data_IF_056290156957
#
_entry.id   IF_056290156957
#
_cell.length_a   1.000
_cell.length_b   1.000
_cell.length_c   1.000
_cell.angle_alpha   90.00
_cell.angle_beta   90.00
_cell.angle_gamma   90.00
#
_symmetry.space_group_name_H-M   'P 1'
#
loop_
_entity.id
_entity.type
_entity.pdbx_description
1 polymer ?
#
# COMPACT_ATOMS: atom_id res chain seq x y z
N UNK A 1 12.87 20.47 9.80
CA UNK A 1 12.91 19.53 8.75
C UNK A 1 11.52 18.58 8.65
N UNK A 2 10.90 18.66 7.71
CA UNK A 2 9.50 18.21 7.40
C UNK A 2 9.75 16.73 7.84
N UNK A 3 9.45 15.82 9.41
CA UNK A 3 9.45 14.52 9.19
C UNK A 3 8.74 13.49 8.23
N UNK A 4 7.25 14.12 7.11
CA UNK A 4 7.06 13.02 6.62
C UNK A 4 8.10 13.08 5.07
N UNK A 5 8.68 14.19 4.38
CA UNK A 5 9.70 14.37 3.66
C UNK A 5 10.61 13.52 3.43
N UNK A 6 10.91 13.43 4.63
CA UNK A 6 12.31 12.09 5.27
C UNK A 6 11.82 10.78 4.72
N UNK A 7 10.08 10.82 5.39
CA UNK A 7 10.08 9.36 5.72
C UNK A 7 9.70 8.68 4.09
N UNK A 8 9.46 9.63 3.12
CA UNK A 8 8.94 9.12 1.62
C UNK A 8 10.45 8.86 0.87
N UNK A 9 11.99 9.95 1.33
CA UNK A 9 12.87 9.99 0.58
C UNK A 9 13.38 8.74 1.18
N UNK A 10 13.13 7.86 1.94
CA UNK A 10 13.95 7.01 3.12
C UNK A 10 14.64 5.73 2.22
N UNK A 11 13.45 5.41 0.86
CA UNK A 11 13.68 4.12 0.14
C UNK A 11 12.45 4.39 -1.00
N UNK A 12 12.53 3.45 -1.28
CA UNK A 12 11.87 3.36 -2.89
C UNK A 12 10.32 3.14 -2.64
N UNK A 13 9.61 3.89 -3.44
CA UNK A 13 8.26 4.05 -3.28
C UNK A 13 7.35 3.48 -4.69
N UNK A 14 6.38 2.66 -4.75
CA UNK A 14 5.51 2.06 -5.50
C UNK A 14 4.20 3.04 -5.64
N UNK A 15 4.06 3.77 -7.23
CA UNK A 15 3.25 4.35 -7.61
C UNK A 15 1.91 3.52 -8.35
N UNK A 16 1.16 3.69 -8.22
CA UNK A 16 -0.08 3.07 -8.91
C UNK A 16 -0.97 3.84 -9.11
N UNK A 17 -1.48 3.47 -10.34
CA UNK A 17 -2.62 4.45 -10.60
C UNK A 17 -3.82 3.13 -11.06
N UNK A 18 -4.41 3.40 -9.70
CA UNK A 18 -5.81 2.66 -9.38
C UNK A 18 -7.29 3.33 -10.40
N UNK A 19 -8.24 2.38 -10.50
CA UNK A 19 -9.41 2.36 -11.36
C UNK A 19 -10.58 1.29 -11.02
N UNK A 20 -11.56 1.47 -11.18
CA UNK A 20 -12.49 0.46 -11.22
C UNK A 20 -13.11 -0.08 -12.36
N UNK A 21 -13.46 -1.36 -12.22
CA UNK A 21 -14.09 -1.98 -14.17
C UNK A 21 -14.92 -1.02 -14.36
N UNK A 22 -14.82 -0.76 -15.92
CA UNK A 22 -15.67 0.52 -16.84
C UNK A 22 -17.03 0.27 -16.51
N UNK A 23 -17.94 -0.66 -15.98
CA UNK A 23 -19.57 -0.70 -15.49
C UNK A 23 -19.58 -0.36 -14.18
N UNK A 24 -18.50 0.12 -13.45
CA UNK A 24 -18.79 0.23 -11.79
C UNK A 24 -18.98 1.70 -11.60
N UNK A 25 -20.21 2.08 -11.23
CA UNK A 25 -20.53 3.24 -10.57
C UNK A 25 -19.91 4.19 -9.70
N UNK A 26 -19.18 3.38 -8.78
CA UNK A 26 -18.34 3.46 -7.64
C UNK A 26 -16.95 4.98 -7.62
N UNK A 27 -16.97 6.09 -7.26
CA UNK A 27 -16.23 6.78 -6.78
C UNK A 27 -14.60 5.80 -6.83
N UNK A 28 -13.73 6.08 -7.75
CA UNK A 28 -12.28 4.89 -6.98
C UNK A 28 -11.48 5.47 -6.08
N UNK A 29 -12.09 7.05 -5.81
CA UNK A 29 -10.82 7.66 -4.68
C UNK A 29 -11.58 7.50 -3.59
N UNK A 30 -12.44 7.40 -3.55
CA UNK A 30 -13.37 6.61 -2.36
C UNK A 30 -13.06 5.32 -1.72
N UNK A 31 -13.98 4.48 -2.98
CA UNK A 31 -13.12 2.96 -3.01
C UNK A 31 -11.66 2.98 -2.30
N UNK A 32 -10.59 3.67 -2.91
CA UNK A 32 -9.09 3.17 -2.20
C UNK A 32 -8.54 3.75 -0.54
N UNK A 33 -9.38 5.08 -0.55
CA UNK A 33 -9.45 5.72 0.95
C UNK A 33 -10.56 4.84 2.12
N UNK A 34 -11.68 3.81 1.48
CA UNK A 34 -12.20 3.05 2.57
C UNK A 34 -10.89 1.67 2.52
N UNK A 35 -10.67 1.19 1.55
CA UNK A 35 -9.19 0.23 1.77
C UNK A 35 -8.30 0.82 2.74
N UNK A 36 -7.76 1.60 2.57
CA UNK A 36 -6.60 2.37 3.63
C UNK A 36 -6.84 2.35 4.58
N UNK A 37 -7.98 3.04 4.98
CA UNK A 37 -8.54 3.09 6.04
C UNK A 37 -8.05 4.73 6.79
N UNK A 38 -8.62 5.32 7.72
CA UNK A 38 -8.38 6.87 8.41
C UNK A 38 -6.41 6.87 8.43
N UNK A 39 -6.06 8.15 8.07
CA UNK A 39 -4.84 8.40 8.30
C UNK A 39 -4.16 8.46 9.81
N UNK A 40 -4.67 8.67 11.00
CA UNK A 40 -4.38 8.80 12.05
C UNK A 40 -4.62 7.43 12.72
N UNK A 41 -3.71 6.81 13.62
CA UNK A 41 -3.41 5.51 13.47
C UNK A 41 -4.28 5.20 14.67
N UNK A 42 -4.24 6.12 15.50
CA UNK A 42 -5.63 6.00 16.88
C UNK A 42 -7.04 5.66 16.32
N UNK A 43 -6.95 6.72 15.51
CA UNK A 43 -8.58 6.88 14.66
C UNK A 43 -9.34 5.09 14.13
N UNK A 44 -8.11 4.60 13.70
CA UNK A 44 -8.12 2.85 13.01
C UNK A 44 -8.44 2.12 13.85
N UNK A 45 -7.84 2.00 15.34
CA UNK A 45 -7.69 1.45 16.43
C UNK A 45 -9.06 1.36 17.30
N UNK A 46 -9.93 2.94 17.54
CA UNK A 46 -10.72 2.59 18.05
C UNK A 46 -12.20 2.44 17.62
N UNK A 47 -12.06 2.20 16.26
CA UNK A 47 -12.61 2.25 15.11
C UNK A 47 -12.89 0.47 14.66
N UNK A 48 -13.78 -0.46 15.48
CA UNK A 48 -13.78 -1.79 14.93
C UNK A 48 -13.61 -2.20 13.47
N UNK A 49 -14.57 -1.02 12.91
CA UNK A 49 -14.39 -1.44 11.64
C UNK A 49 -13.13 -1.17 10.49
N UNK A 50 -12.40 -0.28 11.03
CA UNK A 50 -11.34 -0.05 10.30
C UNK A 50 -10.28 -1.06 10.68
N UNK A 51 -10.19 -2.49 11.31
CA UNK A 51 -9.50 -3.38 11.80
C UNK A 51 -8.61 -4.34 10.90
N UNK A 52 -9.50 -4.15 9.61
CA UNK A 52 -8.77 -4.84 8.46
C UNK A 52 -8.27 -3.95 7.49
N UNK A 53 -8.25 -2.10 7.78
CA UNK A 53 -7.65 -1.47 6.55
C UNK A 53 -6.54 -1.55 6.87
N UNK A 54 -5.92 -1.73 5.10
CA UNK A 54 -4.20 -1.19 5.06
C UNK A 54 -3.33 -0.90 6.54
N UNK A 55 -3.91 0.94 6.43
CA UNK A 55 -3.08 1.49 7.84
C UNK A 55 -3.23 0.86 8.98
N UNK A 56 -4.52 0.06 9.56
CA UNK A 56 -4.45 -0.57 10.64
C UNK A 56 -3.78 -2.04 10.77
N UNK A 57 -3.13 -2.54 9.79
CA UNK A 57 -2.52 -3.99 9.67
C UNK A 57 -1.09 -3.30 9.39
N UNK A 58 -0.53 -2.81 8.64
CA UNK A 58 0.87 -2.11 8.08
C UNK A 58 1.21 -0.89 8.37
N UNK A 59 0.67 -0.57 9.49
CA UNK A 59 1.30 1.58 9.87
C UNK A 59 2.34 1.87 10.98
N UNK A 60 3.15 1.82 11.06
CA UNK A 60 3.46 2.34 12.46
C UNK A 60 3.28 3.82 13.13
N UNK A 61 3.03 4.75 12.32
CA UNK A 61 2.74 5.49 13.21
C UNK A 61 1.80 6.30 11.65
N UNK A 62 1.13 7.85 12.18
CA UNK A 62 0.43 8.69 11.36
C UNK A 62 0.81 8.99 10.49
N UNK A 63 2.37 9.51 10.67
CA UNK A 63 3.00 10.04 9.34
C UNK A 63 4.08 8.66 8.52
N UNK A 64 4.28 7.21 9.11
CA UNK A 64 5.01 6.43 8.81
C UNK A 64 3.76 5.14 8.61
N UNK A 65 2.36 5.68 7.58
CA UNK A 65 1.78 5.09 6.85
C UNK A 65 1.95 3.94 5.71
N UNK A 66 1.59 3.01 5.81
CA UNK A 66 1.69 2.16 4.60
C UNK A 66 1.24 2.59 2.95
N UNK A 67 0.70 3.90 3.27
CA UNK A 67 -0.10 4.23 1.93
C UNK A 67 -0.46 5.37 1.52
N UNK A 68 -0.52 6.11 0.66
CA UNK A 68 -1.01 7.29 0.17
C UNK A 68 -2.00 7.02 -1.09
N UNK A 69 -2.91 7.74 -0.68
CA UNK A 69 -4.17 8.51 -1.97
C UNK A 69 -4.74 9.52 -2.03
N UNK A 70 -5.11 9.83 -2.95
CA UNK A 70 -5.70 11.46 -3.39
C UNK A 70 -7.10 11.57 -2.77
N UNK A 71 -7.29 13.00 -2.35
CA UNK A 71 -8.56 13.18 -1.58
C UNK A 71 -9.34 13.50 -2.40
N UNK A 72 -9.46 13.74 -3.55
CA UNK A 72 -10.35 14.28 -4.44
C UNK A 72 -9.93 13.53 -6.25
N UNK A 73 -10.34 14.09 -7.46
CA UNK A 73 -10.10 13.77 -8.51
C UNK A 73 -9.55 14.92 -9.13
N UNK A 74 -9.59 16.26 -8.98
CA UNK A 74 -8.36 17.13 -9.08
C UNK A 74 -6.77 17.23 -8.11
N UNK A 75 -7.23 16.67 -7.08
CA UNK A 75 -5.97 15.94 -6.64
C UNK A 75 -5.18 14.53 -7.87
N UNK A 76 -5.96 13.91 -7.85
CA UNK A 76 -5.83 12.93 -8.67
C UNK A 76 -5.12 12.72 -10.25
N UNK A 77 -5.62 13.90 -10.91
CA UNK A 77 -5.06 14.28 -11.74
C UNK A 77 -3.70 14.94 -11.72
N UNK A 78 -3.20 15.89 -10.74
CA UNK A 78 -2.16 16.63 -10.92
C UNK A 78 -1.17 15.86 -10.11
N UNK A 79 -1.68 14.39 -9.57
CA UNK A 79 -0.79 13.60 -8.87
C UNK A 79 -0.19 12.85 -9.55
N UNK A 80 -0.83 12.31 -10.54
CA UNK A 80 -0.75 11.37 -11.99
C UNK A 80 0.68 11.76 -12.86
N UNK A 81 0.73 12.65 -13.05
CA UNK A 81 1.21 13.94 -14.05
C UNK A 81 2.35 13.57 -13.57
N UNK A 82 2.86 13.82 -12.08
CA UNK A 82 4.03 14.00 -11.72
C UNK A 82 4.69 11.98 -12.26
N UNK A 83 3.88 11.03 -11.91
CA UNK A 83 4.53 9.85 -12.01
C UNK A 83 4.42 9.15 -13.65
N UNK A 84 3.76 10.31 -14.39
CA UNK A 84 4.05 9.94 -15.65
C UNK A 84 5.04 9.62 -16.67
N UNK A 85 5.16 8.35 -17.20
CA UNK A 85 4.72 7.41 -17.95
C UNK A 85 3.85 6.43 -17.06
N UNK A 86 2.78 5.67 -16.53
CA UNK A 86 2.72 4.48 -16.38
C UNK A 86 3.13 3.38 -16.71
N UNK A 87 3.65 1.78 -17.02
CA UNK A 87 3.33 0.95 -17.08
C UNK A 87 2.00 0.62 -17.08
N UNK A 88 1.62 0.26 -18.36
CA UNK A 88 0.07 -0.85 -18.52
C UNK A 88 0.38 -2.20 -17.79
N UNK A 89 -0.40 -3.01 -17.22
CA UNK A 89 -0.29 -4.54 -16.75
C UNK A 89 -1.49 -4.90 -17.04
N UNK A 90 -1.74 -5.67 -17.85
CA UNK A 90 -3.24 -6.01 -18.16
C UNK A 90 -3.39 -7.36 -16.90
N UNK A 91 -4.63 -7.30 -17.24
CA UNK A 91 -5.27 -8.55 -15.78
C UNK A 91 -4.77 -9.82 -16.14
N UNK A 92 -3.63 -10.17 -16.88
CA UNK A 92 -3.27 -11.41 -16.95
C UNK A 92 -2.38 -12.22 -15.24
N UNK A 93 -2.66 -13.12 -15.02
CA UNK A 93 -2.10 -13.69 -13.70
C UNK A 93 -0.24 -13.54 -13.91
N UNK A 94 -0.14 -13.95 -14.93
CA UNK A 94 0.80 -14.00 -15.56
C UNK A 94 1.75 -12.62 -14.85
N UNK A 95 1.07 -11.95 -15.63
CA UNK A 95 1.52 -10.16 -15.80
C UNK A 95 1.68 -9.55 -14.33
N UNK A 96 0.60 -9.97 -13.79
CA UNK A 96 0.56 -9.23 -11.97
C UNK A 96 1.60 -10.01 -11.45
N UNK A 97 2.06 -11.46 -11.61
CA UNK A 97 3.11 -11.85 -10.55
C UNK A 97 4.65 -11.55 -11.04
N UNK A 98 4.82 -11.24 -12.43
CA UNK A 98 5.47 -10.88 -12.98
C UNK A 98 6.58 -9.07 -12.72
N UNK A 99 4.84 -8.39 -12.95
CA UNK A 99 5.03 -6.83 -12.30
C UNK A 99 5.68 -7.11 -10.71
N UNK A 100 4.82 -7.86 -9.55
CA UNK A 100 5.13 -8.00 -8.42
C UNK A 100 6.77 -7.89 -8.17
N UNK A 101 6.80 -9.14 -8.89
CA UNK A 101 9.08 -9.95 -8.83
C UNK A 101 9.65 -8.27 -9.33
N UNK A 102 9.30 -7.58 -10.29
CA UNK A 102 9.35 -6.22 -10.95
C UNK A 102 9.64 -5.39 -10.04
N UNK A 103 8.82 -4.82 -9.34
CA UNK A 103 8.49 -3.92 -8.23
C UNK A 103 9.10 -4.26 -7.21
N UNK A 104 8.81 -5.11 -6.53
CA UNK A 104 9.54 -5.95 -5.08
C UNK A 104 10.48 -6.88 -5.58
N UNK A 105 12.04 -6.75 -6.39
CA UNK A 105 12.80 -8.35 -6.43
C UNK A 105 13.67 -9.25 -5.46
N UNK A 106 13.18 -8.53 -4.06
CA UNK A 106 13.41 -9.43 -3.01
C UNK A 106 12.23 -9.74 -2.48
N UNK A 107 11.41 -9.61 -2.52
CA UNK A 107 9.87 -10.48 -2.06
C UNK A 107 10.43 -11.81 -1.79
N UNK A 108 10.47 -12.78 -2.39
CA UNK A 108 10.67 -13.66 -2.47
C UNK A 108 11.37 -14.18 -0.99
N UNK A 109 12.49 -13.06 -1.12
CA UNK A 109 13.73 -13.26 0.23
C UNK A 109 13.40 -12.57 1.15
N UNK A 110 12.47 -11.57 1.44
CA UNK A 110 11.53 -11.10 2.66
C UNK A 110 10.70 -12.43 2.98
N UNK A 111 10.23 -12.84 2.17
CA UNK A 111 8.83 -14.18 2.75
C UNK A 111 9.21 -15.36 3.18
N UNK A 112 11.22 -15.59 2.86
CA UNK A 112 11.79 -16.66 3.18
C UNK A 112 12.41 -16.37 4.64
N UNK A 113 12.72 -15.03 4.77
CA UNK A 113 13.29 -14.41 5.93
C UNK A 113 12.27 -14.47 6.97
N UNK A 114 10.79 -14.43 6.73
CA UNK A 114 9.96 -14.32 7.91
C UNK A 114 9.58 -15.18 8.37
N UNK A 115 9.70 -16.34 7.22
CA UNK A 115 9.38 -18.10 8.10
C UNK A 115 10.32 -18.39 8.43
N UNK A 116 11.59 -18.12 8.07
CA UNK A 116 12.83 -18.54 8.71
C UNK A 116 12.62 -18.30 10.61
N UNK A 117 11.85 -16.69 10.74
CA UNK A 117 12.02 -16.23 12.29
C UNK A 117 10.70 -16.99 13.17
N UNK A 118 9.74 -17.39 12.18
CA UNK A 118 8.76 -18.04 12.81
C UNK A 118 8.86 -19.57 13.04
N UNK A 119 10.09 -20.37 11.98
CA UNK A 119 9.99 -21.35 12.57
C UNK A 119 11.34 -21.36 13.94
N UNK A 120 12.13 -20.12 13.52
CA UNK A 120 12.87 -20.07 15.07
C UNK A 120 12.58 -19.88 16.21
N UNK A 121 11.70 -19.14 16.18
CA UNK A 121 10.58 -19.03 17.31
C UNK A 121 9.33 -19.78 17.75
N UNK A 122 9.30 -20.66 17.02
CA UNK A 122 8.86 -22.17 17.27
C UNK A 122 9.48 -23.19 18.08
N UNK A 123 11.36 -23.32 17.88
CA UNK A 123 11.57 -24.21 18.33
C UNK A 123 12.18 -23.23 19.40
N UNK A 124 12.07 -22.37 19.62
CA UNK A 124 12.50 -21.90 21.09
C UNK A 124 11.18 -22.04 22.18
N UNK A 125 10.38 -22.16 21.81
CA UNK A 125 9.43 -22.65 23.02
C UNK A 125 8.79 -24.13 23.06
N UNK A 126 9.44 -25.18 22.43
CA UNK A 126 9.74 -26.50 22.86
C UNK A 126 10.80 -26.46 23.65
#
# INVERSE_FOLDING_TARGET
MNRWYNFVKDGPVIALKLTTLPESSKDPVKLWRDILGPSKLFKNWMESENSESLRNSFSLSDTRNVGHGSDSLLSTERELKIFEPFDLVNDGFIEKESLVNRLIPDLKKMESDIKDDDNNNNKMID
#
